data_IF_866137455897
#
_entry.id   IF_866137455897
#
_cell.length_a   1.000
_cell.length_b   1.000
_cell.length_c   1.000
_cell.angle_alpha   90.00
_cell.angle_beta   90.00
_cell.angle_gamma   90.00
#
_symmetry.space_group_name_H-M   'P 1'
#
loop_
_entity.id
_entity.type
_entity.pdbx_description
1 polymer ?
#
# COMPACT_ATOMS: atom_id res chain seq x y z
N UNK A 1 -4.84 10.52 15.48
CA UNK A 1 -6.02 10.08 15.84
C UNK A 1 -5.57 9.26 14.06
N UNK A 2 -6.19 8.14 14.08
CA UNK A 2 -6.17 7.22 12.45
C UNK A 2 -6.42 8.18 11.23
N UNK A 3 -6.81 8.95 11.22
CA UNK A 3 -6.65 10.05 10.31
C UNK A 3 -5.00 10.55 9.89
N UNK A 4 -5.02 11.48 11.06
CA UNK A 4 -4.10 12.09 11.06
C UNK A 4 -2.65 11.08 10.43
N UNK A 5 -2.45 10.03 10.82
CA UNK A 5 -1.54 8.67 10.81
C UNK A 5 -1.69 8.22 9.20
N UNK A 6 -2.67 8.15 8.70
CA UNK A 6 -3.18 7.78 7.50
C UNK A 6 -2.43 9.20 6.42
N UNK A 7 -3.17 10.34 7.07
CA UNK A 7 -2.27 11.21 6.01
C UNK A 7 -1.32 11.28 6.42
N UNK A 8 -0.33 11.30 7.35
CA UNK A 8 1.27 11.52 7.52
C UNK A 8 2.19 10.51 6.76
N UNK A 9 1.12 9.21 6.56
CA UNK A 9 1.75 8.28 5.62
C UNK A 9 1.84 8.14 3.86
N UNK A 10 0.69 9.01 3.62
CA UNK A 10 -0.26 9.11 2.65
C UNK A 10 0.81 9.94 1.66
N UNK A 11 1.16 11.55 2.57
CA UNK A 11 2.12 12.56 2.29
C UNK A 11 3.45 12.42 2.62
N UNK A 12 3.92 11.89 3.70
CA UNK A 12 5.47 11.85 4.37
C UNK A 12 6.15 9.80 4.21
N UNK A 13 5.41 9.14 3.23
CA UNK A 13 5.99 7.89 3.85
C UNK A 13 7.89 8.17 3.45
N UNK A 14 8.14 6.75 4.00
CA UNK A 14 9.54 7.11 4.12
C UNK A 14 10.19 5.72 2.92
N UNK A 15 8.95 5.17 2.11
CA UNK A 15 9.49 4.43 1.17
C UNK A 15 7.65 4.66 0.23
N UNK A 16 7.69 4.82 -1.19
CA UNK A 16 6.49 4.35 -2.08
C UNK A 16 7.47 3.25 -3.24
N UNK A 17 6.63 2.26 -3.33
CA UNK A 17 6.65 1.09 -3.96
C UNK A 17 5.68 0.55 -4.86
N UNK A 18 5.84 0.11 -5.95
CA UNK A 18 4.60 0.05 -6.63
C UNK A 18 4.49 -1.71 -6.76
N UNK A 19 3.21 -2.08 -6.28
CA UNK A 19 2.51 -3.43 -6.39
C UNK A 19 1.28 -3.58 -6.86
N UNK A 20 1.17 -4.71 -6.37
CA UNK A 20 -0.49 -5.26 -6.82
C UNK A 20 -1.51 -5.81 -5.66
N UNK A 21 -2.28 -5.39 -5.38
CA UNK A 21 -3.62 -5.75 -4.46
C UNK A 21 -4.83 -6.35 -4.81
N UNK A 22 -5.13 -6.93 -3.91
CA UNK A 22 -6.88 -8.35 -4.18
C UNK A 22 -7.86 -7.23 -3.72
N UNK A 23 -8.73 -7.15 -5.46
CA UNK A 23 -9.33 -6.38 -5.12
C UNK A 23 -9.60 -4.65 -6.05
N UNK A 24 -8.28 -4.95 -6.31
CA UNK A 24 -8.20 -4.01 -7.27
C UNK A 24 -8.16 -3.49 -8.71
N UNK A 25 -8.09 -4.64 -9.27
CA UNK A 25 -8.03 -5.03 -10.69
C UNK A 25 -9.49 -5.28 -11.09
N UNK A 26 -9.94 -5.77 -12.46
CA UNK A 26 -10.99 -5.76 -13.08
C UNK A 26 -11.55 -6.80 -12.59
N UNK A 27 -12.90 -6.96 -12.27
CA UNK A 27 -13.94 -8.01 -11.71
C UNK A 27 -13.41 -8.26 -10.24
N UNK A 28 -12.02 -7.59 -10.02
CA UNK A 28 -12.08 -7.91 -8.07
C UNK A 28 -10.83 -8.82 -8.48
N UNK A 29 -9.71 -9.14 -9.44
CA UNK A 29 -8.51 -9.57 -9.30
C UNK A 29 -7.80 -8.45 -9.14
N UNK A 30 -6.10 -9.07 -8.77
CA UNK A 30 -5.31 -8.38 -8.15
C UNK A 30 -5.40 -7.05 -9.41
N UNK A 31 -5.20 -5.86 -8.81
CA UNK A 31 -4.52 -4.60 -9.35
C UNK A 31 -3.33 -3.68 -9.07
N UNK A 32 -3.00 -2.96 -9.88
CA UNK A 32 -1.93 -2.13 -9.53
C UNK A 32 -2.30 -1.00 -8.46
N UNK A 33 -1.38 -0.99 -7.57
CA UNK A 33 -1.30 0.40 -5.90
C UNK A 33 0.03 0.37 -6.26
N UNK A 34 0.01 1.76 -5.18
CA UNK A 34 1.29 2.38 -4.16
C UNK A 34 0.88 1.83 -3.00
N UNK A 35 1.93 0.98 -1.96
CA UNK A 35 2.34 0.86 -0.94
C UNK A 35 3.23 2.01 -0.39
N UNK A 36 3.06 3.06 0.24
CA UNK A 36 3.16 3.92 0.95
C UNK A 36 3.62 3.77 2.58
N UNK A 37 4.71 3.37 2.52
CA UNK A 37 5.45 2.75 4.05
C UNK A 37 6.30 3.50 4.87
N UNK A 38 5.70 3.86 6.35
CA UNK A 38 6.45 4.76 7.01
C UNK A 38 6.15 3.93 8.33
N UNK A 39 7.82 3.53 8.76
CA UNK A 39 7.96 2.49 9.56
C UNK A 39 7.61 1.27 9.54
N UNK A 40 6.41 0.50 10.35
CA UNK A 40 6.04 -0.40 10.14
C UNK A 40 4.86 -0.96 9.22
N UNK A 41 4.16 0.57 9.29
CA UNK A 41 3.23 0.70 8.94
C UNK A 41 2.88 1.13 7.30
N UNK A 42 1.70 0.66 6.58
CA UNK A 42 1.56 1.14 4.83
C UNK A 42 0.06 1.43 4.59
N UNK A 43 -0.14 2.18 4.18
CA UNK A 43 -1.09 2.84 3.28
C UNK A 43 -1.10 2.58 1.85
N UNK A 44 -2.45 2.53 0.86
CA UNK A 44 -2.27 1.54 0.05
C UNK A 44 -3.17 2.21 -0.65
N UNK A 45 -2.37 3.09 -2.01
CA UNK A 45 -3.47 3.94 -2.57
C UNK A 45 -3.61 3.14 -4.09
N UNK A 46 -4.53 3.72 -4.75
CA UNK A 46 -4.25 3.52 -6.20
C UNK A 46 -3.50 4.06 -6.72
N UNK A 47 -2.81 4.21 -8.29
CA UNK A 47 -2.05 5.09 -9.08
C UNK A 47 -2.55 6.51 -8.77
N UNK A 48 -3.61 6.31 -8.91
CA UNK A 48 -4.09 7.96 -9.22
C UNK A 48 -3.86 9.05 -8.02
N UNK A 49 -3.44 8.33 -6.66
CA UNK A 49 -3.57 8.44 -5.22
C UNK A 49 -4.26 7.98 -4.76
N UNK A 50 -5.50 7.73 -5.12
CA UNK A 50 -6.78 7.23 -4.30
C UNK A 50 -6.45 6.49 -2.72
N UNK A 51 -7.21 6.61 -1.93
CA UNK A 51 -6.87 5.75 -0.65
C UNK A 51 -7.72 4.40 -1.07
N UNK A 52 -6.89 3.61 -0.64
CA UNK A 52 -7.93 2.05 -0.66
C UNK A 52 -8.04 1.79 1.01
N UNK A 53 -6.92 1.32 1.56
CA UNK A 53 -6.93 1.08 2.64
C UNK A 53 -5.73 1.35 3.72
N UNK A 54 -5.26 0.89 4.75
CA UNK A 54 -4.53 1.13 5.82
C UNK A 54 -4.25 -0.08 6.43
N UNK A 55 -2.93 -0.84 6.34
CA UNK A 55 -2.33 -2.02 7.20
C UNK A 55 -1.75 -1.30 8.19
N UNK A 56 -1.98 -2.13 9.58
CA UNK A 56 -0.76 -1.74 10.53
C UNK A 56 -0.42 -2.59 10.47
N UNK A 57 1.01 -2.80 10.83
CA UNK A 57 1.99 -3.31 10.75
C UNK A 57 2.27 -3.92 9.24
N UNK A 58 1.57 -3.26 8.42
CA UNK A 58 1.94 -3.58 6.68
C UNK A 58 2.71 -4.38 6.23
N UNK A 59 4.09 -3.55 6.47
CA UNK A 59 5.27 -4.16 6.14
C UNK A 59 5.37 -6.16 5.82
N UNK A 60 4.81 -6.53 6.97
CA UNK A 60 4.25 -8.08 6.93
C UNK A 60 3.29 -8.77 6.49
N UNK A 61 2.02 -8.16 5.64
CA UNK A 61 1.82 -8.10 4.50
C UNK A 61 2.14 -9.12 3.64
N UNK A 62 1.84 -9.90 2.74
CA UNK A 62 2.04 -10.60 1.45
C UNK A 62 2.71 -9.96 0.55
N UNK A 63 1.75 -9.47 0.17
CA UNK A 63 1.39 -8.37 -1.10
C UNK A 63 2.48 -7.46 -0.68
N UNK A 64 3.20 -6.53 0.30
CA UNK A 64 4.25 -5.89 0.74
C UNK A 64 5.35 -6.55 0.64
N UNK A 65 5.66 -7.49 1.13
CA UNK A 65 6.92 -8.36 1.27
C UNK A 65 7.02 -8.68 -0.46
N UNK A 66 5.49 -9.22 -0.82
CA UNK A 66 6.05 -9.57 -2.51
C UNK A 66 6.62 -7.82 -3.14
N UNK A 67 6.42 -7.03 -3.23
CA UNK A 67 6.54 -5.84 -3.64
C UNK A 67 7.95 -5.24 -3.40
N UNK A 68 8.40 -5.79 -1.96
CA UNK A 68 9.89 -5.28 -1.16
C UNK A 68 10.96 -6.19 -1.61
N UNK A 69 10.44 -7.34 -2.40
CA UNK A 69 11.20 -8.39 -3.25
C UNK A 69 11.56 -8.07 -4.41
N UNK A 70 10.95 -7.11 -5.04
CA UNK A 70 10.28 -6.77 -6.32
C UNK A 70 9.83 -8.12 -7.16
N UNK A 71 8.62 -8.91 -6.75
CA UNK A 71 8.32 -9.94 -7.50
C UNK A 71 6.61 -9.55 -7.10
N UNK A 72 5.94 -8.57 -7.30
CA UNK A 72 4.71 -8.23 -6.87
C UNK A 72 4.00 -9.18 -7.30
N UNK A 73 3.04 -10.00 -6.85
CA UNK A 73 2.25 -10.67 -6.64
C UNK A 73 1.10 -11.54 -5.44
#
# INVERSE_FOLDING_TARGET
>A
MLLDKINDIGNNADKTIPGVFAGQGPNGTRGDVFFKIKGNDVVVTKPDGTFVTILKDGVNNTSVKNALKGEPR
#
